data_IF_400411167087
#
_entry.id   IF_400411167087
#
_cell.length_a   1.000
_cell.length_b   1.000
_cell.length_c   1.000
_cell.angle_alpha   90.00
_cell.angle_beta   90.00
_cell.angle_gamma   90.00
#
_symmetry.space_group_name_H-M   'P 1'
#
loop_
_entity.id
_entity.type
_entity.pdbx_description
1 polymer ?
#
# COMPACT_ATOMS: atom_id res chain seq x y z
N UNK A 1 -8.30 6.18 -0.91
CA UNK A 1 -6.76 6.46 -0.65
C UNK A 1 -6.76 7.48 0.45
N UNK A 2 -6.41 8.82 -0.01
CA UNK A 2 -5.87 9.91 0.61
C UNK A 2 -6.37 10.47 1.50
N UNK A 3 -7.71 10.74 1.09
CA UNK A 3 -8.61 11.40 2.69
C UNK A 3 -9.11 10.35 3.68
N UNK A 4 -8.54 8.62 3.00
CA UNK A 4 -8.62 7.93 4.46
C UNK A 4 -7.27 8.32 5.19
N UNK A 5 -5.84 8.14 4.63
CA UNK A 5 -5.22 8.39 5.73
C UNK A 5 -4.84 9.52 6.23
N UNK A 6 -5.31 10.77 5.79
CA UNK A 6 -6.03 11.93 6.38
C UNK A 6 -6.71 11.81 7.58
N UNK A 7 -7.60 11.31 7.77
CA UNK A 7 -9.39 10.67 8.39
C UNK A 7 -8.62 9.82 9.08
N UNK A 8 -7.99 9.09 9.14
CA UNK A 8 -8.01 7.53 10.35
C UNK A 8 -6.40 8.57 11.25
N UNK A 9 -6.49 9.30 12.15
CA UNK A 9 -5.51 10.12 13.10
C UNK A 9 -5.65 10.45 14.19
N UNK A 10 -5.13 10.69 14.81
CA UNK A 10 -6.04 10.73 16.67
C UNK A 10 -6.70 12.12 16.62
N UNK A 11 -5.53 12.74 15.98
CA UNK A 11 -5.93 14.31 15.48
C UNK A 11 -7.51 14.69 15.21
N UNK A 12 -7.59 13.75 13.79
CA UNK A 12 -8.82 14.30 13.15
C UNK A 12 -9.87 13.59 14.05
N UNK A 13 -9.97 12.32 15.04
CA UNK A 13 -10.65 11.90 15.73
C UNK A 13 -11.16 12.80 17.12
N UNK A 14 -10.07 13.69 17.39
CA UNK A 14 -10.17 14.61 18.86
C UNK A 14 -11.38 15.46 18.39
N UNK A 15 -11.19 16.07 16.78
CA UNK A 15 -12.24 17.22 16.34
C UNK A 15 -13.40 16.35 16.30
N UNK A 16 -13.86 15.11 15.96
CA UNK A 16 -14.95 14.28 16.11
C UNK A 16 -15.54 14.19 17.28
N UNK A 17 -14.71 14.33 18.50
CA UNK A 17 -14.89 14.02 19.87
C UNK A 17 -15.83 15.37 20.35
N UNK A 18 -15.15 16.45 19.88
CA UNK A 18 -15.72 17.96 20.39
C UNK A 18 -17.32 17.70 19.64
N UNK A 19 -17.68 17.25 18.79
CA UNK A 19 -19.05 17.28 18.37
C UNK A 19 -19.83 15.91 19.25
N UNK A 20 -19.12 14.95 20.10
CA UNK A 20 -19.58 13.58 20.72
C UNK A 20 -19.93 14.69 22.34
N UNK A 21 -21.10 14.25 22.28
CA UNK A 21 -21.56 14.93 23.88
C UNK A 21 -21.18 14.31 25.00
N UNK A 22 -20.93 12.97 25.06
CA UNK A 22 -20.77 11.51 25.95
C UNK A 22 -19.29 11.81 26.30
N UNK A 23 -18.90 12.07 27.57
CA UNK A 23 -17.09 11.37 27.81
C UNK A 23 -16.95 9.82 27.18
N UNK A 24 -17.66 9.11 28.14
CA UNK A 24 -17.45 7.55 28.02
C UNK A 24 -17.65 7.22 26.36
N UNK A 25 -18.13 7.88 25.64
CA UNK A 25 -18.31 7.70 23.93
C UNK A 25 -17.07 8.51 23.37
N UNK A 26 -16.80 9.55 23.78
CA UNK A 26 -15.42 9.89 23.38
C UNK A 26 -13.99 9.04 24.04
N UNK A 27 -14.06 8.49 25.04
CA UNK A 27 -12.91 7.72 25.33
C UNK A 27 -12.82 6.17 24.32
N UNK A 28 -13.92 5.98 24.48
CA UNK A 28 -14.65 4.65 23.62
C UNK A 28 -13.49 5.34 21.84
N UNK A 29 -14.26 5.75 21.69
CA UNK A 29 -13.53 6.40 20.06
C UNK A 29 -12.07 6.51 20.52
N UNK A 30 -11.43 7.16 21.30
CA UNK A 30 -10.16 7.68 21.59
C UNK A 30 -9.61 5.95 21.36
N UNK A 31 -9.88 4.62 22.10
CA UNK A 31 -9.68 3.70 21.96
C UNK A 31 -9.74 2.67 20.97
N UNK A 32 -10.98 2.51 20.06
CA UNK A 32 -10.92 2.45 18.98
C UNK A 32 -9.61 2.70 18.24
N UNK A 33 -9.65 4.04 18.29
CA UNK A 33 -8.63 4.71 17.00
C UNK A 33 -7.34 4.13 17.27
N UNK A 34 -6.65 4.33 18.81
CA UNK A 34 -5.82 4.17 19.48
C UNK A 34 -4.89 2.73 18.79
N UNK A 35 -6.63 1.62 18.67
CA UNK A 35 -6.01 0.40 18.77
C UNK A 35 -6.05 0.09 17.18
N UNK A 36 -6.21 0.88 16.46
CA UNK A 36 -6.57 0.57 14.95
C UNK A 36 -5.42 1.00 14.31
N UNK A 37 -4.89 2.15 15.28
CA UNK A 37 -3.76 2.89 14.77
C UNK A 37 -1.86 1.96 14.85
N UNK A 38 -2.37 1.60 16.20
CA UNK A 38 -1.40 0.13 16.42
C UNK A 38 -1.34 -0.97 15.33
N UNK A 39 -2.43 -1.21 14.92
CA UNK A 39 -2.77 -2.46 14.10
C UNK A 39 -2.54 -2.09 13.12
N UNK A 40 -2.81 -1.21 12.38
CA UNK A 40 -2.63 -0.58 10.76
C UNK A 40 -1.59 -0.45 10.32
N UNK A 41 -0.01 -0.41 10.72
CA UNK A 41 1.25 -0.61 9.81
C UNK A 41 1.33 -2.22 9.26
N UNK A 42 0.96 -3.14 10.45
CA UNK A 42 0.86 -4.49 10.39
C UNK A 42 0.75 -4.75 8.87
N UNK A 43 -0.33 -4.59 8.19
CA UNK A 43 -1.56 -5.06 7.01
C UNK A 43 -0.89 -3.86 5.48
N UNK A 44 -0.03 -2.67 6.29
CA UNK A 44 0.50 -1.96 5.41
C UNK A 44 1.57 -1.76 5.12
N UNK A 45 2.52 -1.95 5.93
CA UNK A 45 4.15 -2.12 5.72
C UNK A 45 4.66 -3.04 4.73
N UNK A 46 5.54 -2.60 3.88
CA UNK A 46 6.49 -3.66 2.66
C UNK A 46 7.12 -4.82 3.31
N UNK A 47 7.67 -4.68 5.03
CA UNK A 47 7.93 -5.89 5.41
C UNK A 47 8.19 -5.69 6.70
N UNK A 48 6.33 -6.14 7.69
CA UNK A 48 5.88 -6.20 8.92
C UNK A 48 6.88 -6.46 10.01
N UNK A 49 7.95 -7.30 9.64
CA UNK A 49 8.68 -8.08 10.40
C UNK A 49 9.70 -7.22 10.42
N UNK A 50 10.47 -6.32 10.18
CA UNK A 50 11.28 -5.44 9.98
C UNK A 50 11.07 -4.47 10.56
N UNK A 51 9.88 -3.73 9.49
CA UNK A 51 9.31 -2.11 9.65
C UNK A 51 8.63 -1.81 11.20
N UNK A 52 7.71 -3.12 11.40
CA UNK A 52 6.83 -3.24 12.76
C UNK A 52 6.76 -4.13 14.05
N UNK A 53 7.67 -5.05 14.27
CA UNK A 53 7.77 -5.59 14.84
C UNK A 53 6.85 -6.21 16.01
N UNK A 54 6.71 -5.35 17.11
CA UNK A 54 6.16 -4.88 18.46
C UNK A 54 4.73 -4.85 18.30
N UNK A 55 4.51 -4.00 16.83
CA UNK A 55 2.77 -4.23 16.56
C UNK A 55 2.26 -5.48 16.08
N UNK A 56 3.07 -6.43 15.07
CA UNK A 56 3.07 -7.63 14.58
C UNK A 56 3.04 -8.58 15.37
N UNK A 57 3.48 -8.63 16.71
CA UNK A 57 3.31 -9.45 17.95
C UNK A 57 2.30 -9.33 18.48
N UNK A 58 1.92 -7.89 18.83
CA UNK A 58 0.41 -7.96 19.56
C UNK A 58 -0.49 -7.63 18.78
N UNK A 59 -0.49 -7.97 17.12
CA UNK A 59 -1.83 -7.62 16.67
C UNK A 59 -3.07 -8.97 17.02
N UNK A 60 -2.85 -10.13 17.31
CA UNK A 60 -4.00 -11.29 18.02
C UNK A 60 -4.91 -10.04 18.69
N UNK A 61 -3.94 -9.80 20.35
CA UNK A 61 -4.69 -9.22 21.23
C UNK A 61 -5.00 -7.87 20.90
N UNK A 62 -4.73 -6.80 20.20
CA UNK A 62 -5.23 -5.62 19.73
C UNK A 62 -6.56 -6.04 18.76
N UNK A 63 -6.61 -7.12 18.32
CA UNK A 63 -7.63 -7.52 16.98
C UNK A 63 -8.91 -8.15 18.15
N UNK A 64 -8.65 -9.04 18.91
CA UNK A 64 -9.95 -9.63 19.89
C UNK A 64 -10.04 -8.16 20.94
N UNK A 65 -9.34 -6.85 21.23
CA UNK A 65 -9.58 -6.25 22.52
C UNK A 65 -10.60 -4.99 21.53
N UNK A 66 -10.38 -4.97 20.18
CA UNK A 66 -11.08 -4.26 18.94
C UNK A 66 -12.37 -4.69 18.68
N UNK A 67 -12.59 -5.99 18.73
CA UNK A 67 -13.83 -6.83 18.38
C UNK A 67 -14.74 -6.74 20.09
N UNK A 68 -13.67 -7.04 21.06
CA UNK A 68 -14.86 -6.47 22.47
C UNK A 68 -15.13 -5.94 22.71
N UNK A 69 -14.30 -4.17 22.09
CA UNK A 69 -15.17 -2.77 21.92
C UNK A 69 -15.96 -2.62 21.27
N UNK A 70 -16.06 -3.39 20.10
CA UNK A 70 -17.76 -3.45 18.90
C UNK A 70 -18.54 -3.70 19.88
N UNK A 71 -18.20 -5.07 20.58
CA UNK A 71 -19.74 -5.98 20.88
C UNK A 71 -20.19 -5.42 21.82
N UNK A 72 -19.71 -5.18 22.79
CA UNK A 72 -20.01 -4.18 23.33
C UNK A 72 -20.23 -2.20 23.33
N UNK A 73 -19.88 -1.76 23.75
CA UNK A 73 -19.85 -0.39 23.12
C UNK A 73 -20.38 -0.09 22.16
N UNK A 74 -20.29 -0.23 20.69
CA UNK A 74 -20.57 -0.34 19.25
C UNK A 74 -22.05 -1.59 19.00
N UNK A 75 -22.36 -2.30 20.13
CA UNK A 75 -23.47 -3.57 20.04
C UNK A 75 -24.36 -3.02 19.06
N UNK A 76 -25.01 -1.47 19.21
CA UNK A 76 -26.21 -0.86 17.95
C UNK A 76 -26.06 -1.14 16.73
N UNK A 77 -24.41 -1.29 16.23
CA UNK A 77 -23.99 -0.92 14.93
C UNK A 77 -23.72 -2.52 13.90
N UNK A 78 -22.91 -3.52 15.47
CA UNK A 78 -22.12 -4.48 14.61
C UNK A 78 -22.86 -5.88 15.44
N UNK A 79 -24.20 -5.56 15.94
CA UNK A 79 -24.87 -6.86 16.89
C UNK A 79 -25.86 -7.88 15.54
N UNK A 80 -24.88 -8.52 14.76
CA UNK A 80 -25.60 -9.83 13.69
C UNK A 80 -24.60 -9.20 11.98
N UNK A 81 -24.32 -8.22 12.08
CA UNK A 81 -23.63 -7.47 11.31
C UNK A 81 -22.61 -6.71 11.34
N UNK A 82 -21.29 -7.14 10.25
CA UNK A 82 -19.47 -6.63 10.15
C UNK A 82 -20.18 -6.38 8.43
N UNK A 83 -18.90 -5.62 8.86
CA UNK A 83 -18.42 -5.71 6.94
C UNK A 83 -17.57 -6.34 6.68
N UNK A 84 -16.93 -6.70 5.58
CA UNK A 84 -16.50 -7.65 5.03
C UNK A 84 -14.93 -7.58 5.39
N UNK A 85 -14.27 -6.17 5.13
CA UNK A 85 -13.09 -5.55 5.31
C UNK A 85 -12.84 -5.46 6.83
N UNK A 86 -13.50 -5.41 7.67
CA UNK A 86 -13.49 -5.49 8.90
C UNK A 86 -13.58 -6.47 9.65
N UNK A 87 -14.18 -7.52 8.96
CA UNK A 87 -13.98 -9.07 9.48
C UNK A 87 -12.42 -9.58 8.83
N UNK A 88 -12.36 -9.50 7.53
CA UNK A 88 -10.98 -9.87 6.96
C UNK A 88 -9.70 -9.35 7.98
N UNK A 89 -9.59 -7.63 8.20
CA UNK A 89 -8.55 -7.43 8.82
C UNK A 89 -8.38 -8.01 10.70
N UNK A 90 -9.88 -8.22 11.19
CA UNK A 90 -9.59 -8.60 12.81
C UNK A 90 -9.53 -10.14 12.43
N UNK A 91 -9.75 -11.02 11.73
CA UNK A 91 -9.45 -12.41 11.31
C UNK A 91 -8.20 -12.96 10.72
N UNK A 92 -7.72 -12.78 9.03
CA UNK A 92 -6.89 -13.22 8.99
C UNK A 92 -5.80 -12.75 8.94
N UNK A 93 -5.43 -11.35 9.25
CA UNK A 93 -4.38 -10.66 8.82
C UNK A 93 -2.83 -11.41 9.59
N UNK A 94 -3.05 -12.34 10.77
CA UNK A 94 -1.75 -12.72 11.53
C UNK A 94 -1.32 -13.57 10.41
N UNK A 95 -2.52 -14.67 10.06
CA UNK A 95 -2.43 -16.12 9.70
C UNK A 95 -1.66 -15.54 8.05
N UNK A 96 -2.45 -14.42 7.40
CA UNK A 96 -1.66 -14.15 6.19
C UNK A 96 -0.40 -13.19 6.06
N UNK A 97 0.13 -12.89 6.85
CA UNK A 97 1.35 -12.56 7.41
C UNK A 97 2.50 -13.59 7.77
N UNK A 98 2.18 -14.30 8.13
CA UNK A 98 3.10 -15.71 8.85
C UNK A 98 3.55 -16.50 7.40
N UNK A 99 2.35 -16.20 6.47
CA UNK A 99 2.70 -17.28 5.27
C UNK A 99 2.90 -16.38 4.24
N UNK A 100 2.67 -15.21 3.71
CA UNK A 100 2.96 -14.41 2.62
C UNK A 100 4.45 -13.37 3.01
N UNK A 101 4.64 -12.99 4.19
CA UNK A 101 5.36 -12.31 4.70
C UNK A 101 5.10 -10.60 4.84
N UNK A 102 4.31 -10.40 3.55
CA UNK A 102 3.47 -9.67 4.01
C UNK A 102 1.74 -8.73 3.01
N UNK A 103 1.26 -7.91 3.48
CA UNK A 103 0.20 -8.15 2.96
C UNK A 103 0.50 -6.61 1.85
N UNK A 104 1.16 -5.45 2.28
CA UNK A 104 1.13 -4.14 1.86
C UNK A 104 2.10 -4.20 0.45
N UNK A 105 2.95 -4.83 0.48
CA UNK A 105 3.71 -5.15 -0.72
C UNK A 105 3.26 -5.82 -1.72
N UNK A 106 2.33 -7.05 -1.40
CA UNK A 106 0.92 -7.11 -2.66
C UNK A 106 -0.26 -6.06 -2.87
N UNK A 107 -0.38 -4.98 -2.41
CA UNK A 107 -1.29 -4.40 -2.58
C UNK A 107 -1.52 -3.74 -3.93
N UNK A 108 -3.27 -3.38 -4.29
CA UNK A 108 -3.61 -3.17 -5.89
C UNK A 108 -2.98 -1.95 -5.92
N UNK A 109 -2.20 -0.86 -5.30
CA UNK A 109 -1.77 0.80 -5.05
C UNK A 109 -0.96 0.67 -6.82
N UNK A 110 -0.19 0.19 -7.17
CA UNK A 110 0.83 -0.09 -7.98
C UNK A 110 -0.64 0.08 -9.39
N UNK A 111 -1.02 -1.07 -9.31
CA UNK A 111 -2.39 -1.30 -10.37
C UNK A 111 -3.28 0.30 -10.50
N UNK A 112 -3.67 0.37 -9.59
CA UNK A 112 -4.61 1.89 -9.74
C UNK A 112 -4.15 2.50 -9.38
N UNK A 113 -2.99 3.26 -9.38
CA UNK A 113 -1.91 4.24 -9.93
C UNK A 113 -1.39 4.06 -11.72
N UNK A 114 -1.55 3.06 -11.91
CA UNK A 114 -1.01 2.57 -13.29
C UNK A 114 -2.66 3.22 -14.71
N UNK A 115 -3.50 3.32 -13.63
CA UNK A 115 -4.78 3.60 -14.41
C UNK A 115 -4.54 5.39 -14.67
N UNK A 116 -4.11 6.41 -14.24
CA UNK A 116 -3.68 7.61 -13.96
C UNK A 116 -2.86 7.42 -15.26
N UNK A 117 -1.60 6.29 -15.46
CA UNK A 117 -0.79 6.69 -16.66
C UNK A 117 -1.41 6.35 -18.15
N UNK A 118 -2.35 5.05 -17.62
CA UNK A 118 -3.60 4.79 -18.84
C UNK A 118 -4.07 5.80 -19.37
N UNK A 119 -4.63 6.86 -18.64
CA UNK A 119 -5.39 7.90 -19.39
C UNK A 119 -4.47 8.57 -20.38
N UNK A 120 -3.55 9.23 -18.96
CA UNK A 120 -2.68 10.21 -19.69
C UNK A 120 -2.04 9.51 -21.17
N UNK A 121 -1.66 8.58 -21.80
CA UNK A 121 -1.49 8.02 -22.37
C UNK A 121 -2.10 7.80 -23.25
N UNK A 122 -3.61 6.82 -23.10
CA UNK A 122 -4.43 7.62 -23.96
C UNK A 122 -4.62 8.63 -25.13
N UNK A 123 -4.48 9.91 -24.32
CA UNK A 123 -4.94 11.19 -24.63
C UNK A 123 -3.75 12.04 -25.08
N UNK A 124 -2.60 11.90 -24.97
CA UNK A 124 -1.41 12.35 -25.09
C UNK A 124 -0.35 11.24 -26.17
N UNK A 125 -0.23 9.94 -26.29
CA UNK A 125 0.54 9.55 -26.85
C UNK A 125 0.04 8.01 -27.64
N UNK A 126 -1.33 8.37 -27.84
CA UNK A 126 -1.80 7.09 -28.91
C UNK A 126 -2.63 8.30 -29.85
N UNK A 127 -2.74 7.23 -31.12
CA UNK A 127 -3.40 7.60 -32.23
C UNK A 127 -5.06 7.50 -32.21
N UNK A 128 -5.53 8.65 -32.50
CA UNK A 128 -6.85 8.61 -31.86
C UNK A 128 -7.47 7.63 -32.56
N UNK A 129 -7.66 6.40 -32.97
CA UNK A 129 -8.19 5.36 -34.11
C UNK A 129 -8.13 4.21 -32.86
N UNK A 130 -10.19 3.78 -33.11
CA UNK A 130 -10.27 2.71 -32.43
C UNK A 130 -9.49 1.32 -33.02
N UNK A 131 -8.60 1.45 -33.93
CA UNK A 131 -7.96 -0.19 -34.42
C UNK A 131 -6.62 0.16 -34.02
N UNK A 132 -5.91 1.61 -33.27
CA UNK A 132 -4.45 1.58 -33.04
C UNK A 132 -4.23 1.81 -31.41
N UNK A 133 -5.67 2.77 -30.88
CA UNK A 133 -5.14 3.48 -29.81
C UNK A 133 -4.46 2.60 -28.57
N UNK A 134 -5.29 0.80 -28.41
CA UNK A 134 -4.27 -0.29 -27.50
C UNK A 134 -3.33 -0.26 -27.92
N UNK A 135 -2.89 -0.40 -28.94
CA UNK A 135 -1.69 -1.09 -29.38
C UNK A 135 -0.22 0.32 -28.60
N UNK A 136 -0.48 1.50 -29.05
CA UNK A 136 0.23 2.36 -28.98
C UNK A 136 0.40 2.74 -27.40
N UNK A 137 -0.86 2.73 -26.50
CA UNK A 137 -0.80 3.22 -25.22
C UNK A 137 -0.50 1.51 -24.70
N UNK A 138 -0.34 0.52 -25.45
CA UNK A 138 0.58 -1.04 -24.44
C UNK A 138 1.79 -0.71 -24.86
N UNK A 139 2.44 -0.36 -26.18
CA UNK A 139 3.95 0.19 -26.21
C UNK A 139 4.54 0.87 -25.65
N UNK A 140 3.62 2.33 -25.14
CA UNK A 140 3.94 3.21 -24.70
C UNK A 140 4.54 3.16 -22.83
N UNK A 141 3.02 2.40 -22.38
CA UNK A 141 3.21 1.82 -20.84
C UNK A 141 4.38 0.93 -21.02
N UNK A 142 4.75 -0.18 -21.74
CA UNK A 142 5.38 -1.31 -21.55
C UNK A 142 6.78 -0.11 -21.31
N UNK A 143 7.18 0.55 -22.88
CA UNK A 143 8.79 1.22 -22.19
C UNK A 143 8.44 1.96 -21.06
N UNK A 144 7.30 3.04 -20.20
CA UNK A 144 7.64 3.56 -19.38
C UNK A 144 8.20 2.86 -18.28
N UNK A 145 7.75 1.86 -17.89
CA UNK A 145 8.09 0.65 -17.08
C UNK A 145 9.77 -0.28 -16.89
N UNK A 146 10.27 0.37 -18.22
CA UNK A 146 11.33 -0.22 -18.49
C UNK A 146 12.71 -0.08 -17.35
N UNK A 147 13.07 -0.98 -16.38
CA UNK A 147 14.12 -0.47 -15.45
C UNK A 147 15.34 0.42 -16.23
N UNK A 148 15.43 -0.21 -17.80
CA UNK A 148 16.61 -0.13 -18.06
C UNK A 148 16.55 1.57 -18.43
N UNK A 149 15.45 2.27 -19.12
CA UNK A 149 15.44 3.38 -19.31
C UNK A 149 15.03 4.41 -17.99
N UNK A 150 14.47 3.62 -17.35
CA UNK A 150 14.71 4.52 -15.84
C UNK A 150 16.34 4.83 -15.13
N UNK A 151 17.05 3.52 -14.60
CA UNK A 151 18.50 3.86 -14.76
C UNK A 151 19.41 4.38 -15.54
N UNK A 152 18.69 4.86 -16.97
CA UNK A 152 19.46 5.49 -17.94
C UNK A 152 19.23 7.58 -17.45
N UNK A 153 18.19 7.52 -17.44
CA UNK A 153 17.35 8.49 -16.83
C UNK A 153 18.15 8.83 -15.53
N UNK A 154 18.13 8.09 -14.79
CA UNK A 154 18.84 8.39 -13.22
C UNK A 154 20.51 8.75 -13.38
N UNK A 155 21.11 8.12 -14.35
CA UNK A 155 22.62 8.24 -14.31
C UNK A 155 22.74 10.35 -14.93
N UNK A 156 22.03 10.30 -15.84
CA UNK A 156 21.67 11.76 -16.66
C UNK A 156 21.37 12.82 -15.77
N UNK A 157 20.86 12.42 -14.45
CA UNK A 157 20.68 13.71 -13.80
C UNK A 157 21.05 14.70 -13.56
N UNK A 158 22.27 14.21 -13.08
CA UNK A 158 23.79 14.89 -12.27
C UNK A 158 24.39 15.31 -12.96
N UNK A 159 24.76 15.96 -14.10
CA UNK A 159 25.25 15.29 -15.39
C UNK A 159 26.06 16.59 -15.84
N UNK A 160 27.30 16.91 -15.49
CA UNK A 160 28.82 16.73 -15.60
C UNK A 160 29.25 15.73 -16.65
N UNK A 161 28.76 14.67 -16.51
CA UNK A 161 29.32 13.46 -17.33
C UNK A 161 28.16 13.06 -18.47
N UNK A 162 27.16 14.17 -18.55
CA UNK A 162 25.89 13.31 -19.72
C UNK A 162 27.04 13.68 -20.91
N UNK A 163 28.09 14.41 -21.10
CA UNK A 163 28.79 14.42 -22.34
C UNK A 163 29.65 12.81 -22.83
N UNK A 164 29.37 11.66 -21.63
CA UNK A 164 30.49 10.69 -22.15
C UNK A 164 30.11 9.70 -22.21
N UNK A 165 28.85 8.99 -22.04
CA UNK A 165 27.74 8.10 -22.11
C UNK A 165 27.93 7.43 -23.24
N UNK A 166 28.80 6.22 -24.11
CA UNK A 166 28.02 5.68 -24.72
C UNK A 166 27.55 4.28 -24.40
N UNK A 167 26.75 3.49 -25.21
CA UNK A 167 26.00 2.48 -24.29
C UNK A 167 27.49 1.33 -24.71
N UNK A 168 27.47 0.74 -23.57
CA UNK A 168 28.19 -0.26 -23.48
C UNK A 168 27.02 -1.59 -23.33
N UNK A 169 26.93 -2.50 -24.15
CA UNK A 169 26.28 -4.04 -23.94
C UNK A 169 27.01 -4.70 -22.88
N UNK A 170 27.84 -4.51 -22.44
CA UNK A 170 28.34 -5.68 -21.75
C UNK A 170 28.17 -5.36 -19.96
N UNK A 171 27.70 -4.32 -19.43
CA UNK A 171 27.16 -4.41 -18.22
C UNK A 171 25.94 -4.83 -17.93
N UNK A 172 25.22 -5.90 -18.60
CA UNK A 172 24.01 -6.97 -18.47
C UNK A 172 23.97 -8.19 -17.68
N UNK A 173 24.94 -7.95 -16.59
CA UNK A 173 25.29 -9.42 -15.84
C UNK A 173 24.54 -8.75 -14.34
N UNK A 174 23.51 -8.59 -14.19
CA UNK A 174 22.55 -8.88 -13.10
C UNK A 174 23.65 -10.02 -11.47
N UNK A 175 23.67 -9.55 -10.71
CA UNK A 175 24.70 -10.30 -9.63
C UNK A 175 23.88 -11.63 -9.21
N UNK A 176 22.64 -11.83 -9.68
CA UNK A 176 21.72 -12.71 -8.76
C UNK A 176 21.73 -14.37 -10.28
N UNK A 177 22.21 -13.90 -11.33
CA UNK A 177 22.45 -15.52 -12.03
C UNK A 177 23.86 -16.22 -11.89
N UNK A 178 24.35 -15.40 -11.00
CA UNK A 178 26.06 -16.27 -10.52
C UNK A 178 25.59 -17.32 -9.59
N UNK A 179 24.92 -17.41 -8.61
CA UNK A 179 24.01 -18.54 -7.63
C UNK A 179 23.64 -19.48 -8.32
N UNK A 180 23.58 -19.75 -9.86
CA UNK A 180 22.56 -20.85 -9.89
C UNK A 180 23.55 -22.77 -10.47
N UNK A 181 24.71 -21.80 -10.57
CA UNK A 181 26.37 -22.72 -11.40
C UNK A 181 26.51 -23.70 -9.86
N UNK A 182 26.22 -24.13 -8.95
CA UNK A 182 26.98 -25.21 -8.41
C UNK A 182 25.75 -26.48 -7.50
N UNK A 183 25.36 -27.23 -8.11
CA UNK A 183 24.80 -28.52 -7.81
C UNK A 183 25.11 -29.39 -8.60
#
# INVERSE_FOLDING_TARGET
GNYARRLMTMESLEVVCELVPSEERREALRELMRLYLQMKPVWRATCPAKECPDQLCRYSFNSQHFADLLSSTFKYRYNGKITNYLHKTLAHVPEIIEREGSIGAWASEGNESANKLFRRFRKMNARQSKAYELEDVLKHHWLYTSKFLQKFMEAHKDSAKAFQATIDPEEIQDPEDASLGAR
#
